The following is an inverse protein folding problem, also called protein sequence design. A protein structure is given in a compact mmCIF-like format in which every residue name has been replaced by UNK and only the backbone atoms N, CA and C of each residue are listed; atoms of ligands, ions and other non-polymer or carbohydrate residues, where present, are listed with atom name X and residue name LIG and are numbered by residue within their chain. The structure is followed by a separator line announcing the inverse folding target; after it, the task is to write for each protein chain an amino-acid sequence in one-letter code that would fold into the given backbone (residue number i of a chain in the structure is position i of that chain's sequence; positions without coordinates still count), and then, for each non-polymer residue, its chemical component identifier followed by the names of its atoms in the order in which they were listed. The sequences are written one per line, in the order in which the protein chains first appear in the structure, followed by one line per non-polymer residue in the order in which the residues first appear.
data_IF_649696191302
#
_entry.id   IF_649696191302
#
_cell.length_a   1.000
_cell.length_b   1.000
_cell.length_c   1.000
_cell.angle_alpha   90.00
_cell.angle_beta   90.00
_cell.angle_gamma   90.00
#
_symmetry.space_group_name_H-M   'P 1'
#
loop_
_entity.id
_entity.type
_entity.pdbx_description
1 polymer ?
#
# COMPACT_ATOMS: atom_id res chain seq x y z
N UNK A 1 -15.07 -4.68 5.21
CA UNK A 1 -14.77 -3.54 4.68
C UNK A 1 -13.37 -3.42 4.01
N UNK A 2 -12.56 -3.93 3.67
CA UNK A 2 -10.97 -3.21 3.25
C UNK A 2 -11.25 -2.29 2.36
N UNK A 3 -10.66 -1.00 2.81
CA UNK A 3 -10.38 0.06 2.19
C UNK A 3 -9.40 -0.02 1.10
N UNK A 4 -9.63 0.38 -0.47
CA UNK A 4 -8.64 0.05 -1.41
C UNK A 4 -7.19 0.57 -0.89
N UNK A 5 -5.94 -0.67 -1.29
CA UNK A 5 -4.64 -0.26 -0.87
C UNK A 5 -3.83 0.60 -0.94
N UNK A 6 -4.37 1.92 -1.82
CA UNK A 6 -4.26 3.23 -2.26
C UNK A 6 -4.64 4.51 -1.54
N UNK A 7 -5.61 4.52 -1.24
CA UNK A 7 -6.11 5.16 0.33
C UNK A 7 -5.26 4.88 1.78
N UNK A 8 -4.64 3.35 1.96
CA UNK A 8 -3.66 3.60 2.92
C UNK A 8 -2.30 3.71 2.68
N UNK A 9 -2.07 3.89 1.33
CA UNK A 9 -0.95 4.27 0.98
C UNK A 9 -0.41 6.10 0.89
N UNK A 10 -1.70 6.52 0.61
CA UNK A 10 -1.85 8.06 0.60
C UNK A 10 -1.97 8.43 2.03
N UNK A 11 -2.56 7.77 3.08
CA UNK A 11 -2.58 8.41 4.24
C UNK A 11 -0.84 8.41 4.98
N UNK A 12 -0.27 7.25 4.25
CA UNK A 12 0.67 7.44 4.70
C UNK A 12 2.11 8.36 4.29
N UNK A 13 1.54 9.20 3.17
CA UNK A 13 2.34 10.01 2.30
C UNK A 13 2.12 11.53 3.22
N UNK A 14 1.13 11.67 3.68
CA UNK A 14 0.48 12.74 4.13
C UNK A 14 1.24 12.89 6.06
N UNK A 15 1.43 11.67 6.74
CA UNK A 15 1.51 11.07 7.85
C UNK A 15 2.63 11.50 8.29
N UNK A 16 3.90 11.22 6.64
CA UNK A 16 5.12 11.51 6.57
C UNK A 16 5.25 12.95 6.38
N UNK A 17 4.74 13.76 5.35
CA UNK A 17 4.98 15.15 5.40
C UNK A 17 4.16 15.80 6.54
N UNK A 18 3.32 15.47 7.36
CA UNK A 18 3.63 16.09 8.32
C UNK A 18 4.14 16.08 9.50
N UNK A 19 5.13 15.08 9.53
CA UNK A 19 6.10 15.02 10.65
C UNK A 19 7.48 15.42 10.09
N UNK A 20 7.22 15.53 8.99
CA UNK A 20 8.48 16.28 8.22
C UNK A 20 8.34 18.19 8.55
N UNK A 21 6.54 18.40 8.41
CA UNK A 21 6.58 19.72 9.02
C UNK A 21 6.68 20.11 10.17
N UNK A 22 6.48 19.48 11.24
CA UNK A 22 6.75 19.48 12.31
C UNK A 22 8.30 19.70 12.67
N UNK A 23 9.24 18.74 12.33
CA UNK A 23 10.76 18.64 12.27
C UNK A 23 11.34 20.01 12.12
N UNK A 24 10.96 20.50 10.40
CA UNK A 24 11.51 21.27 9.19
C UNK A 24 10.95 22.80 9.84
N UNK A 25 10.22 23.09 10.70
CA UNK A 25 9.47 23.98 10.51
C UNK A 25 9.75 24.61 12.31
N UNK A 26 9.78 25.86 12.78
CA UNK A 26 9.25 26.54 14.06
C UNK A 26 8.13 26.07 14.83
N UNK A 27 7.17 25.46 13.93
CA UNK A 27 5.74 25.36 14.50
C UNK A 27 5.64 24.21 15.65
N UNK A 28 5.13 24.43 16.98
CA UNK A 28 4.94 23.30 17.12
C UNK A 28 3.47 22.50 17.20
N UNK A 29 3.27 22.92 16.32
CA UNK A 29 1.57 21.61 16.02
C UNK A 29 1.77 21.64 14.48
N UNK A 30 1.57 20.76 13.72
CA UNK A 30 1.35 20.42 12.57
C UNK A 30 0.06 19.48 12.14
N UNK A 31 -0.75 19.26 11.26
CA UNK A 31 -1.77 18.96 11.00
C UNK A 31 -1.87 18.97 9.14
N UNK A 32 -2.68 17.69 8.90
CA UNK A 32 -2.78 17.73 7.18
C UNK A 32 -3.80 16.81 6.90
N UNK A 33 -4.85 16.81 5.74
CA UNK A 33 -5.46 15.96 5.28
C UNK A 33 -5.05 16.01 3.94
N UNK A 34 -5.42 14.85 3.28
CA UNK A 34 -6.10 15.18 1.44
C UNK A 34 -7.53 15.20 1.29
N UNK A 35 -8.02 16.09 0.15
CA UNK A 35 -9.12 16.37 -0.43
C UNK A 35 -9.51 15.10 -0.85
N UNK A 36 -10.96 14.43 -0.60
CA UNK A 36 -12.09 13.95 -1.10
C UNK A 36 -13.13 14.31 -0.92
N UNK A 37 -14.17 14.00 -1.52
CA UNK A 37 -15.31 14.27 -1.70
C UNK A 37 -15.70 15.39 -1.70
N UNK A 38 -15.10 16.29 -2.48
CA UNK A 38 -15.32 17.96 -1.77
C UNK A 38 -14.74 18.64 -0.52
N UNK A 39 -14.31 17.81 0.08
CA UNK A 39 -13.56 18.70 1.52
C UNK A 39 -12.39 17.34 2.03
N UNK A 40 -11.37 18.32 2.71
CA UNK A 40 -10.35 18.01 2.97
C UNK A 40 -10.54 17.19 4.77
N UNK A 41 -10.08 16.29 4.60
CA UNK A 41 -10.27 15.32 5.59
C UNK A 41 -8.56 14.91 6.41
N UNK A 42 -8.63 15.95 7.85
CA UNK A 42 -7.55 15.72 8.27
C UNK A 42 -7.14 13.99 8.93
N UNK A 43 -5.86 13.65 8.40
CA UNK A 43 -6.04 12.48 9.13
C UNK A 43 -4.31 12.05 9.49
N UNK A 44 -3.90 12.93 9.53
CA UNK A 44 -2.41 13.01 10.58
C UNK A 44 -1.95 14.63 11.31
N UNK A 45 -1.90 14.56 13.10
CA UNK A 45 -1.93 15.51 13.64
C UNK A 45 -0.57 15.03 14.16
N UNK A 46 0.07 16.38 14.79
CA UNK A 46 1.83 16.19 15.56
C UNK A 46 1.57 17.39 16.10
N UNK A 47 2.10 16.72 17.37
CA UNK A 47 2.26 18.39 18.42
C UNK A 47 0.81 18.88 19.06
N UNK A 48 -0.33 18.36 18.42
CA UNK A 48 -1.55 18.79 19.19
C UNK A 48 -1.55 18.18 20.83
N UNK A 49 -2.15 19.35 21.67
CA UNK A 49 -2.20 19.24 23.27
C UNK A 49 -3.88 18.57 23.37
N UNK A 50 -4.65 18.82 22.36
CA UNK A 50 -6.02 18.46 22.80
C UNK A 50 -6.12 17.31 21.64
N UNK A 51 -7.59 16.69 21.35
CA UNK A 51 -7.86 16.27 20.72
C UNK A 51 -9.43 17.02 19.73
N UNK A 52 -9.03 18.38 19.78
CA UNK A 52 -9.88 18.76 19.32
C UNK A 52 -10.02 19.22 18.03
N UNK A 53 -8.92 18.81 17.46
CA UNK A 53 -8.22 18.83 15.67
C UNK A 53 -8.79 17.37 14.87
N UNK A 54 -9.08 16.27 15.95
CA UNK A 54 -9.04 15.23 15.69
C UNK A 54 -10.75 14.84 14.22
N UNK A 55 -9.98 14.23 13.32
CA UNK A 55 -11.18 14.14 12.70
C UNK A 55 -11.66 15.33 11.82
N UNK A 56 -11.07 16.44 12.18
CA UNK A 56 -11.47 17.50 11.16
C UNK A 56 -11.77 17.27 9.48
N UNK A 57 -12.85 18.11 9.52
CA UNK A 57 -13.09 18.04 8.31
C UNK A 57 -13.19 19.61 7.14
N UNK A 58 -12.43 20.25 6.59
CA UNK A 58 -12.51 21.05 6.02
C UNK A 58 -12.77 21.51 4.95
N UNK A 59 -14.21 22.32 4.57
CA UNK A 59 -15.23 22.30 3.28
C UNK A 59 -14.30 23.38 2.84
N UNK A 60 -14.61 23.32 1.36
CA UNK A 60 -13.98 24.33 0.50
C UNK A 60 -14.87 25.87 0.82
N UNK A 61 -13.72 27.06 0.84
CA UNK A 61 -14.56 28.45 1.20
C UNK A 61 -14.79 28.35 2.30
N UNK A 62 -14.27 27.56 3.45
CA UNK A 62 -15.13 27.53 4.67
C UNK A 62 -13.25 27.88 5.54
N UNK A 63 -13.27 28.46 6.51
CA UNK A 63 -12.01 29.03 7.18
C UNK A 63 -11.00 29.27 6.36
N UNK A 64 -9.62 29.23 7.21
CA UNK A 64 -7.75 29.69 6.66
C UNK A 64 -7.96 28.61 5.50
N UNK A 65 -8.07 27.19 5.75
CA UNK A 65 -7.74 26.04 5.22
C UNK A 65 -8.76 26.30 3.62
N UNK A 66 -9.81 25.87 3.87
CA UNK A 66 -10.62 25.73 2.53
C UNK A 66 -10.40 27.09 1.61
N UNK A 67 -10.22 28.08 2.19
CA UNK A 67 -9.38 29.53 1.08
C UNK A 67 -8.49 29.66 0.59
N UNK A 68 -7.33 28.91 1.23
CA UNK A 68 -6.21 28.17 0.69
C UNK A 68 -6.00 27.00 -0.36
N UNK A 69 -6.87 26.37 0.37
CA UNK A 69 -7.55 25.34 -0.99
C UNK A 69 -8.05 26.01 -2.16
N UNK A 70 -9.03 26.71 -2.73
CA UNK A 70 -9.93 26.98 -3.65
C UNK A 70 -9.01 28.10 -4.25
N UNK A 71 -8.16 29.01 -3.58
CA UNK A 71 -7.01 30.04 -3.85
C UNK A 71 -5.86 29.81 -4.67
N UNK A 72 -5.16 28.20 -4.18
CA UNK A 72 -4.63 27.40 -4.83
C UNK A 72 -3.08 27.92 -3.85
N UNK A 73 -3.09 29.06 -3.16
CA UNK A 73 -1.84 29.54 -2.56
C UNK A 73 -2.23 29.66 -0.46
N UNK A 74 -0.82 29.29 -0.48
CA UNK A 74 -0.35 29.50 1.31
C UNK A 74 -1.45 31.03 1.83
N UNK A 75 -1.81 30.65 2.94
CA UNK A 75 -2.30 31.38 3.99
C UNK A 75 -2.08 31.67 5.32
N UNK A 76 -2.03 32.45 5.79
CA UNK A 76 -1.78 32.50 7.42
C UNK A 76 -2.66 33.41 8.04
N UNK A 77 -2.50 33.26 9.65
CA UNK A 77 -2.82 34.20 10.02
C UNK A 77 -2.22 34.58 11.36
N UNK A 78 -1.98 35.43 12.06
CA UNK A 78 -1.00 35.42 13.29
C UNK A 78 -1.94 35.90 14.38
N UNK A 79 -3.01 36.44 14.34
CA UNK A 79 -3.89 36.00 15.24
C UNK A 79 -5.38 35.29 14.86
N UNK A 80 -5.60 34.39 14.97
CA UNK A 80 -6.36 33.45 14.49
C UNK A 80 -8.36 34.17 15.16
N UNK A 81 -7.90 34.28 16.46
CA UNK A 81 -9.30 34.73 17.39
C UNK A 81 -10.04 35.86 16.50
N UNK A 82 -9.26 37.42 16.39
CA UNK A 82 -9.61 38.16 15.48
C UNK A 82 -9.70 38.46 14.10
N UNK A 83 -9.23 37.52 13.31
CA UNK A 83 -8.91 37.49 11.84
C UNK A 83 -10.25 37.43 11.35
N UNK A 84 -10.29 38.74 10.43
CA UNK A 84 -11.29 39.17 10.11
C UNK A 84 -11.27 38.70 8.32
N UNK A 85 -9.89 38.17 8.05
CA UNK A 85 -9.77 37.31 6.73
C UNK A 85 -10.40 36.18 7.39
N UNK A 86 -10.66 35.28 7.53
CA UNK A 86 -11.31 33.49 7.82
C UNK A 86 -12.47 33.84 7.92
N UNK A 87 -13.37 33.00 8.15
CA UNK A 87 -15.08 32.65 8.27
C UNK A 87 -15.44 32.45 9.53
N UNK A 88 -14.33 31.49 10.47
CA UNK A 88 -14.27 30.95 11.64
C UNK A 88 -15.35 29.75 12.16
N UNK A 89 -15.62 29.22 11.03
CA UNK A 89 -15.84 28.09 11.08
C UNK A 89 -15.16 26.74 12.00
N UNK A 90 -14.14 26.89 11.84
CA UNK A 90 -13.25 26.21 12.73
C UNK A 90 -12.72 26.41 14.31
N UNK A 91 -13.60 27.21 15.02
CA UNK A 91 -13.17 28.43 16.20
C UNK A 91 -13.01 27.11 16.94
N UNK A 92 -13.94 26.25 17.47
CA UNK A 92 -14.59 25.40 18.22
C UNK A 92 -12.99 24.34 18.09
N UNK A 93 -12.43 23.88 17.04
CA UNK A 93 -11.31 22.93 16.79
C UNK A 93 -9.73 23.56 17.22
N UNK A 94 -9.79 24.76 16.11
CA UNK A 94 -8.00 25.52 16.28
C UNK A 94 -8.28 26.42 17.44
N UNK A 95 -9.17 26.90 18.06
CA UNK A 95 -9.09 27.52 19.75
C UNK A 95 -9.15 26.57 20.67
N UNK A 96 -10.14 25.83 20.50
CA UNK A 96 -9.62 24.48 21.55
C UNK A 96 -8.60 23.48 21.59
N UNK A 97 -7.68 24.02 20.65
CA UNK A 97 -5.82 23.61 20.60
C UNK A 97 -5.61 24.74 21.39
N UNK A 98 -6.13 25.85 21.09
CA UNK A 98 -5.43 27.08 21.59
C UNK A 98 -4.29 27.46 20.12
N UNK A 99 -4.77 27.53 19.43
CA UNK A 99 -3.57 27.92 18.42
C UNK A 99 -4.09 28.92 17.92
N UNK A 100 -3.22 30.05 18.29
CA UNK A 100 -2.78 31.48 17.87
C UNK A 100 -2.98 32.05 16.31
N UNK A 101 -1.63 31.49 16.12
CA UNK A 101 -0.91 31.70 14.36
C UNK A 101 -1.12 30.39 13.84
N UNK A 102 -1.91 30.36 12.62
CA UNK A 102 -2.16 29.49 11.94
C UNK A 102 -1.68 29.52 10.24
N UNK A 103 -1.47 28.92 9.67
CA UNK A 103 -0.46 28.74 8.14
C UNK A 103 -1.04 27.38 7.77
N UNK A 104 -1.91 27.66 6.51
CA UNK A 104 -2.42 26.61 5.38
C UNK A 104 -1.58 26.70 4.15
N UNK A 105 -1.04 25.39 4.06
CA UNK A 105 -0.31 25.35 3.07
C UNK A 105 -1.05 24.46 1.94
N UNK A 106 -1.53 25.18 0.86
CA UNK A 106 -1.91 23.77 -0.23
C UNK A 106 -1.12 22.90 -1.06
N UNK A 107 -1.59 21.71 -0.98
CA UNK A 107 -0.78 20.82 -1.83
C UNK A 107 -0.94 20.48 -2.97
N UNK A 108 -0.62 21.20 -4.11
CA UNK A 108 -0.55 21.03 -5.28
C UNK A 108 -0.34 20.18 -5.94
N UNK A 109 -0.88 19.62 -7.01
CA UNK A 109 -0.97 18.46 -8.08
C UNK A 109 -1.08 18.61 -9.38
N UNK A 110 -0.22 18.80 -10.31
CA UNK A 110 -0.45 19.33 -11.20
C UNK A 110 -1.47 20.29 -11.86
N UNK A 111 -1.33 21.52 -10.58
CA UNK A 111 -1.63 22.56 -10.94
C UNK A 111 -3.44 23.12 -10.05
N UNK A 112 -4.07 21.81 -9.28
CA UNK A 112 -4.96 21.75 -8.61
C UNK A 112 -4.43 21.07 -7.12
N UNK A 113 -5.37 21.80 -5.98
CA UNK A 113 -5.31 21.58 -4.47
C UNK A 113 -5.83 20.25 -4.31
N UNK A 114 -5.14 18.90 -3.69
CA UNK A 114 -5.24 17.72 -3.58
C UNK A 114 -5.34 18.10 -2.22
N UNK A 115 -4.88 18.94 -1.36
CA UNK A 115 -5.16 18.51 0.62
C UNK A 115 -4.42 19.87 0.64
N UNK A 116 -4.53 19.64 2.31
CA UNK A 116 -3.86 21.04 3.00
C UNK A 116 -3.02 20.84 3.92
N UNK A 117 -1.92 20.97 4.15
CA UNK A 117 -1.22 20.90 5.39
C UNK A 117 -1.21 22.21 6.02
N UNK A 118 -1.35 21.83 7.43
CA UNK A 118 -1.20 23.12 8.46
C UNK A 118 -0.13 22.87 9.18
N UNK A 119 0.39 24.41 9.71
CA UNK A 119 0.93 24.25 11.05
C UNK A 119 1.03 25.62 11.80
N UNK A 120 0.73 25.04 13.48
CA UNK A 120 0.10 26.46 14.16
C UNK A 120 1.18 26.56 15.42
N UNK A 121 0.88 27.42 15.88
CA UNK A 121 1.79 28.14 17.08
C UNK A 121 0.15 28.40 18.19
N UNK A 122 0.28 27.99 19.66
CA UNK A 122 -0.01 28.83 20.48
C UNK A 122 0.32 30.37 20.74
N UNK A 123 1.44 30.57 20.23
CA UNK A 123 1.86 32.13 20.79
C UNK A 123 1.71 32.92 19.60
N UNK A 124 1.42 34.10 19.51
CA UNK A 124 1.52 35.09 18.40
C UNK A 124 2.64 35.68 18.71
N UNK A 125 3.23 35.18 17.40
CA UNK A 125 4.75 35.59 16.84
C UNK A 125 4.85 36.37 15.49
N UNK A 126 5.61 36.96 15.42
CA UNK A 126 5.49 37.57 13.81
C UNK A 126 6.35 36.20 13.24
N UNK A 127 6.10 35.39 12.23
CA UNK A 127 6.72 34.73 11.08
C UNK A 127 6.38 35.50 9.80
N UNK A 128 7.79 35.49 9.49
CA UNK A 128 8.19 36.21 8.12
C UNK A 128 8.61 34.70 6.86
N UNK A 129 8.14 35.46 6.00
CA UNK A 129 8.30 34.37 4.18
C UNK A 129 9.11 33.64 4.39
N UNK A 130 10.74 33.78 5.38
CA UNK A 130 11.52 32.70 5.42
C UNK A 130 11.39 31.40 6.10
N UNK A 131 10.34 32.19 7.30
CA UNK A 131 10.29 30.94 8.49
C UNK A 131 9.40 30.35 7.97
N UNK A 132 8.16 30.35 6.64
CA UNK A 132 7.33 29.62 6.19
C UNK A 132 7.87 28.63 4.99
N UNK A 133 9.51 29.24 4.39
CA UNK A 133 9.78 28.42 3.38
C UNK A 133 9.67 27.19 3.43
N UNK A 134 10.11 26.44 4.53
CA UNK A 134 10.03 24.67 4.77
C UNK A 134 9.36 24.29 4.71
N UNK A 135 7.57 24.69 5.00
CA UNK A 135 6.90 24.27 4.60
C UNK A 135 5.96 24.71 3.20
N UNK A 136 6.63 25.17 2.18
CA UNK A 136 6.41 25.11 1.15
C UNK A 136 7.25 23.96 0.48
N UNK A 137 8.34 23.74 0.64
CA UNK A 137 9.14 22.38 0.17
C UNK A 137 8.25 21.22 0.55
N UNK A 138 7.92 21.35 2.21
CA UNK A 138 7.15 20.06 2.19
C UNK A 138 6.10 19.53 1.35
N UNK A 139 5.16 20.94 1.48
CA UNK A 139 4.25 20.71 0.62
C UNK A 139 4.37 20.20 -1.26
N UNK A 140 5.55 20.53 -1.47
CA UNK A 140 5.66 20.40 -3.02
C UNK A 140 6.54 19.58 -3.07
N UNK A 141 7.07 18.87 -2.04
CA UNK A 141 7.62 17.31 -1.87
C UNK A 141 6.56 15.93 -2.00
N UNK A 142 5.37 16.45 -1.42
CA UNK A 142 3.96 15.76 -1.14
C UNK A 142 3.46 15.52 -2.70
N UNK A 143 3.32 16.48 -2.64
CA UNK A 143 2.57 16.99 -4.51
C UNK A 143 3.60 16.16 -5.35
N UNK A 144 4.48 16.68 -5.33
CA UNK A 144 5.15 15.29 -6.30
C UNK A 144 5.17 14.22 -5.95
N UNK A 145 5.11 13.64 -4.98
CA UNK A 145 4.96 12.08 -4.80
C UNK A 145 3.45 11.70 -4.96
N UNK A 146 2.75 12.25 -4.90
CA UNK A 146 1.31 12.42 -5.28
C UNK A 146 1.11 12.37 -6.78
N UNK A 147 1.78 13.28 -7.44
CA UNK A 147 2.08 13.23 -9.11
C UNK A 147 2.54 11.71 -9.80
N UNK A 148 3.11 11.47 -8.85
CA UNK A 148 4.25 10.20 -9.61
C UNK A 148 3.11 8.91 -9.33
N UNK A 149 2.59 9.19 -8.42
CA UNK A 149 1.99 7.50 -7.52
C UNK A 149 0.50 7.78 -8.90
N UNK A 150 -0.01 9.05 -8.51
CA UNK A 150 -1.19 9.44 -10.18
C UNK A 150 -1.12 8.98 -11.33
N UNK A 151 0.71 9.10 -11.93
CA UNK A 151 1.43 8.82 -13.30
C UNK A 151 1.09 7.03 -13.27
N UNK A 152 1.79 6.31 -11.77
CA UNK A 152 2.31 5.13 -12.24
C UNK A 152 0.38 4.24 -12.67
N UNK A 153 -0.26 4.87 -11.30
CA UNK A 153 -1.36 4.07 -11.56
C UNK A 153 -2.52 4.25 -12.82
N UNK A 154 -2.08 5.04 -13.61
CA UNK A 154 -2.75 5.98 -14.78
C UNK A 154 -1.76 5.23 -15.70
N UNK A 155 -0.65 4.86 -15.76
CA UNK A 155 0.14 4.11 -16.68
C UNK A 155 -0.05 2.00 -16.53
N UNK A 156 -0.18 2.32 -15.22
CA UNK A 156 -1.01 0.46 -14.62
C UNK A 156 -2.48 0.35 -15.68
N UNK A 157 -3.74 1.73 -15.31
CA UNK A 157 -4.55 1.18 -15.92
C UNK A 157 -4.56 1.12 -17.48
N UNK A 158 -3.72 1.87 -18.26
CA UNK A 158 -3.55 2.47 -19.69
C UNK A 158 -2.85 1.10 -20.31
N UNK A 159 -1.69 0.81 -19.17
CA UNK A 159 -1.37 -0.98 -19.54
C UNK A 159 -2.17 -1.61 -20.32
N UNK A 160 -2.37 -2.28 -21.84
CA UNK A 160 -3.50 -3.29 -22.51
C UNK A 160 -2.95 -4.25 -21.29
N UNK A 161 -4.35 -4.90 -20.96
CA UNK A 161 -4.43 -6.00 -20.53
C UNK A 161 -3.67 -7.09 -21.13
N UNK A 162 -2.56 -8.29 -21.17
CA UNK A 162 -2.24 -9.17 -21.98
C UNK A 162 -3.66 -9.71 -22.25
N UNK A 163 -3.89 -9.68 -23.58
CA UNK A 163 -5.00 -10.27 -24.06
C UNK A 163 -4.84 -12.18 -23.36
N UNK A 164 -6.22 -12.40 -22.57
CA UNK A 164 -5.94 -13.76 -22.22
C UNK A 164 -5.00 -14.32 -20.83
N UNK A 165 -4.61 -13.11 -20.45
CA UNK A 165 -3.91 -13.71 -18.71
C UNK A 165 -4.61 -13.10 -17.63
N UNK A 166 -4.15 -14.26 -16.70
CA UNK A 166 -4.38 -13.64 -15.03
C UNK A 166 -3.51 -12.70 -15.09
N UNK A 167 -3.51 -11.37 -13.96
CA UNK A 167 -2.51 -10.42 -13.69
C UNK A 167 -1.82 -10.70 -12.79
N UNK A 168 -0.54 -10.40 -13.05
CA UNK A 168 0.70 -10.92 -12.08
C UNK A 168 0.41 -10.76 -10.40
N UNK A 169 -0.71 -9.79 -9.99
CA UNK A 169 -0.55 -9.55 -8.85
C UNK A 169 -1.81 -11.09 -8.36
N UNK A 170 -2.92 -11.32 -9.22
CA UNK A 170 -4.09 -12.31 -9.49
C UNK A 170 -2.79 -13.76 -9.52
N UNK A 171 -2.24 -13.37 -10.47
CA UNK A 171 -0.99 -15.15 -10.45
C UNK A 171 -0.26 -15.38 -9.22
N UNK A 172 0.06 -14.07 -8.18
CA UNK A 172 0.27 -14.48 -7.16
C UNK A 172 -0.67 -15.09 -6.22
N UNK A 173 -1.66 -14.30 -6.13
CA UNK A 173 -3.00 -14.70 -5.00
C UNK A 173 -3.02 -15.93 -5.22
N UNK A 174 -3.12 -16.49 -6.92
CA UNK A 174 -3.35 -17.92 -7.05
C UNK A 174 -2.44 -19.00 -6.30
N UNK A 175 -0.97 -18.39 -6.70
CA UNK A 175 0.22 -19.53 -5.92
C UNK A 175 0.18 -19.23 -4.39
N UNK A 176 -0.37 -17.92 -3.91
CA UNK A 176 -0.18 -18.25 -2.43
C UNK A 176 -1.46 -19.49 -2.08
N UNK A 177 -2.71 -19.14 -2.75
CA UNK A 177 -3.96 -19.99 -2.31
C UNK A 177 -3.75 -21.72 -2.81
N UNK A 178 -2.84 -22.05 -3.63
CA UNK A 178 -2.71 -23.08 -4.17
C UNK A 178 -1.65 -23.78 -2.51
N UNK A 179 -0.08 -23.03 -2.84
CA UNK A 179 0.44 -23.75 -1.56
C UNK A 179 0.04 -23.42 -0.64
N UNK A 180 -1.17 -22.88 -0.08
CA UNK A 180 -1.75 -22.72 1.41
C UNK A 180 -3.17 -24.04 1.39
N UNK A 181 -3.55 -24.06 0.19
CA UNK A 181 -4.65 -25.06 0.23
C UNK A 181 -3.64 -27.08 -0.11
N UNK A 182 -2.61 -26.80 -0.62
CA UNK A 182 -1.73 -28.34 -0.43
C UNK A 182 -1.07 -28.22 1.15
N UNK A 183 -0.50 -26.92 1.87
CA UNK A 183 -0.35 -26.97 3.42
C UNK A 183 -1.97 -27.63 4.08
N UNK A 184 -3.21 -27.38 3.75
CA UNK A 184 -3.81 -27.74 4.39
C UNK A 184 -4.89 -29.06 3.99
N UNK A 185 -4.26 -29.62 2.88
CA UNK A 185 -4.39 -30.95 2.36
C UNK A 185 -3.41 -32.28 2.74
N UNK A 186 -2.44 -31.52 3.27
CA UNK A 186 -1.30 -32.45 4.15
C UNK A 186 -1.49 -32.87 5.42
N UNK A 187 -2.53 -32.10 5.86
CA UNK A 187 -2.80 -32.12 7.61
C UNK A 187 -3.98 -32.59 7.64
N UNK A 188 -5.07 -33.10 6.36
CA UNK A 188 -6.13 -33.63 6.15
C UNK A 188 -5.88 -35.31 6.21
N UNK A 189 -6.80 -36.00 7.51
CA UNK A 189 -6.54 -37.62 7.69
C UNK A 189 -7.42 -38.20 6.71
N UNK A 190 -8.40 -37.69 5.93
CA UNK A 190 -9.68 -38.14 5.32
C UNK A 190 -9.53 -38.41 3.84
N UNK A 191 -9.31 -39.63 3.68
CA UNK A 191 -8.99 -40.24 2.17
C UNK A 191 -9.78 -39.97 0.86
N UNK A 192 -11.44 -39.48 1.38
CA UNK A 192 -12.14 -38.72 0.41
C UNK A 192 -12.24 -37.33 0.14
N UNK A 193 -12.14 -36.99 1.54
CA UNK A 193 -11.73 -35.15 1.47
C UNK A 193 -10.49 -35.19 0.96
N UNK A 194 -9.50 -35.38 0.93
CA UNK A 194 -8.01 -35.64 0.23
C UNK A 194 -8.45 -35.30 -1.52
N UNK A 195 -9.01 -36.42 -1.56
CA UNK A 195 -9.23 -36.54 -3.39
C UNK A 195 -9.65 -35.21 -3.77
N UNK A 196 -11.22 -35.21 -3.26
CA UNK A 196 -11.49 -33.60 -3.41
C UNK A 196 -10.77 -32.37 -3.66
N UNK A 197 -10.01 -32.19 -2.78
CA UNK A 197 -8.94 -31.67 -2.63
C UNK A 197 -8.23 -31.69 -3.96
N UNK A 198 -7.87 -32.65 -4.50
CA UNK A 198 -6.84 -32.55 -5.23
C UNK A 198 -7.18 -32.27 -6.82
N UNK A 199 -8.78 -32.70 -6.75
CA UNK A 199 -9.20 -32.46 -8.26
C UNK A 199 -9.77 -31.01 -8.20
N UNK A 200 -9.73 -30.24 -7.04
CA UNK A 200 -9.64 -28.72 -7.68
C UNK A 200 -8.31 -28.05 -7.83
N UNK A 201 -7.62 -28.92 -6.68
CA UNK A 201 -6.54 -28.41 -7.31
C UNK A 201 -5.60 -28.42 -9.16
N UNK A 202 -6.11 -29.45 -9.52
CA UNK A 202 -5.70 -29.99 -10.61
C UNK A 202 -6.72 -28.85 -11.42
N UNK A 203 -7.73 -28.39 -11.53
CA UNK A 203 -8.55 -27.65 -12.37
C UNK A 203 -7.84 -25.92 -12.17
N UNK A 204 -7.40 -25.62 -10.88
CA UNK A 204 -7.37 -24.18 -10.48
C UNK A 204 -5.93 -23.99 -11.29
N UNK A 205 -4.91 -25.00 -11.44
CA UNK A 205 -3.39 -25.50 -12.13
C UNK A 205 -4.31 -25.22 -13.83
N UNK A 206 -4.59 -25.70 -14.28
CA UNK A 206 -5.33 -25.88 -15.61
C UNK A 206 -5.85 -24.36 -16.19
N UNK A 207 -6.44 -23.61 -14.88
CA UNK A 207 -7.25 -22.32 -15.38
C UNK A 207 -5.73 -21.50 -14.86
N UNK A 208 -4.42 -21.81 -14.60
CA UNK A 208 -3.49 -20.50 -14.42
C UNK A 208 -2.49 -20.58 -15.75
N UNK A 209 -3.00 -22.00 -16.21
CA UNK A 209 -1.34 -22.23 -17.49
C UNK A 209 -2.11 -21.46 -18.55
N UNK A 210 -0.63 -20.92 -18.74
CA UNK A 210 -0.96 -20.16 -20.11
C UNK A 210 -1.09 -21.43 -21.61
N UNK A 211 -2.26 -20.96 -22.33
CA UNK A 211 -2.94 -22.55 -22.63
C UNK A 211 -1.31 -22.93 -23.85
N UNK A 212 -1.58 -24.63 -24.23
CA UNK A 212 -0.58 -25.34 -24.69
C UNK A 212 0.00 -24.55 -25.75
N UNK A 213 0.73 -23.83 -25.72
CA UNK A 213 2.07 -23.18 -26.86
C UNK A 213 3.08 -24.42 -26.84
N UNK A 214 2.81 -25.76 -27.15
CA UNK A 214 4.21 -26.78 -27.13
C UNK A 214 3.73 -27.48 -25.85
N UNK A 215 3.16 -28.83 -26.22
CA UNK A 215 3.12 -30.01 -25.80
C UNK A 215 4.66 -30.09 -26.00
N UNK A 216 5.71 -29.81 -24.81
CA UNK A 216 7.02 -30.78 -25.52
C UNK A 216 6.67 -31.63 -24.55
N UNK A 217 6.72 -32.93 -25.06
CA UNK A 217 7.06 -34.12 -24.58
C UNK A 217 7.83 -34.45 -23.49
N UNK A 218 6.95 -34.21 -22.14
CA UNK A 218 8.42 -34.73 -21.31
C UNK A 218 7.83 -35.02 -19.85
N UNK A 219 7.83 -36.69 -19.59
CA UNK A 219 7.73 -37.66 -18.68
C UNK A 219 8.15 -37.33 -17.39
N UNK A 220 7.67 -35.93 -17.25
CA UNK A 220 8.09 -35.73 -15.99
C UNK A 220 7.12 -36.03 -14.45
N UNK A 221 7.65 -36.95 -14.04
CA UNK A 221 6.73 -37.64 -12.61
C UNK A 221 7.33 -36.75 -11.58
N UNK A 222 6.70 -35.77 -11.15
CA UNK A 222 6.94 -35.68 -10.02
C UNK A 222 6.24 -36.26 -8.79
N UNK A 223 6.49 -36.31 -7.66
CA UNK A 223 6.25 -37.20 -6.42
C UNK A 223 4.83 -35.85 -6.36
N UNK A 224 4.00 -36.43 -5.37
CA UNK A 224 3.36 -35.95 -4.68
C UNK A 224 4.06 -34.70 -4.15
N UNK A 225 4.87 -35.03 -2.72
CA UNK A 225 6.00 -34.51 -1.93
C UNK A 225 6.66 -33.51 -2.61
N UNK A 226 7.02 -34.00 -3.81
CA UNK A 226 8.05 -32.96 -4.43
C UNK A 226 7.05 -32.10 -4.77
N UNK A 227 6.47 -32.01 -5.38
CA UNK A 227 5.28 -30.76 -6.12
C UNK A 227 4.98 -30.41 -4.92
N UNK A 228 4.55 -30.85 -3.16
CA UNK A 228 4.14 -29.81 -2.33
C UNK A 228 5.19 -28.50 -1.60
N UNK A 229 6.55 -29.08 -1.88
CA UNK A 229 7.92 -28.45 -1.64
C UNK A 229 8.17 -27.76 -2.52
N UNK A 230 7.78 -28.19 -3.89
CA UNK A 230 8.04 -26.90 -4.95
C UNK A 230 7.14 -25.53 -4.75
N UNK A 231 5.81 -26.31 -4.68
CA UNK A 231 4.37 -25.05 -4.32
C UNK A 231 4.86 -24.48 -3.24
N UNK A 232 5.22 -24.78 -1.97
CA UNK A 232 5.58 -23.79 -0.69
C UNK A 232 6.91 -22.98 -1.61
N UNK A 233 7.55 -23.92 -1.84
CA UNK A 233 8.89 -22.97 -2.49
C UNK A 233 8.69 -21.71 -3.62
N UNK A 234 7.64 -21.57 -4.48
CA UNK A 234 7.25 -21.02 -5.61
C UNK A 234 6.47 -19.66 -4.84
N UNK A 235 6.33 -19.54 -3.37
CA UNK A 235 5.74 -18.69 -2.66
C UNK A 235 7.19 -17.87 -1.93
N UNK A 236 8.26 -18.65 -2.46
CA UNK A 236 9.20 -17.65 -1.28
C UNK A 236 9.47 -18.43 -0.09
N UNK A 237 8.81 -19.19 0.29
CA UNK A 237 9.23 -20.06 1.79
C UNK A 237 10.64 -20.67 1.92
N UNK A 238 11.26 -20.60 2.97
CA UNK A 238 12.35 -21.32 3.21
C UNK A 238 12.37 -23.05 3.95
N UNK A 239 13.02 -23.69 3.76
CA UNK A 239 13.06 -24.71 4.06
C UNK A 239 12.34 -25.37 5.14
N UNK A 240 12.37 -24.05 6.44
CA UNK A 240 11.62 -24.27 7.55
C UNK A 240 10.51 -24.13 7.69
N UNK A 241 10.29 -23.27 6.94
CA UNK A 241 8.91 -23.21 6.64
C UNK A 241 7.98 -23.69 6.52
N UNK A 242 8.52 -24.44 5.03
CA UNK A 242 8.01 -25.49 3.98
C UNK A 242 7.93 -26.72 4.70
N UNK A 243 8.66 -27.08 6.03
CA UNK A 243 8.86 -27.92 6.78
C UNK A 243 7.75 -28.10 7.64
N UNK A 244 7.63 -26.44 8.38
CA UNK A 244 6.97 -26.58 9.33
C UNK A 244 5.27 -26.76 8.93
N UNK A 245 4.72 -26.17 7.32
CA UNK A 245 3.93 -26.08 6.67
C UNK A 245 3.22 -27.91 6.11
N UNK A 246 4.19 -28.18 6.29
CA UNK A 246 3.74 -30.05 5.70
C UNK A 246 3.92 -31.12 6.75
N UNK A 247 4.12 -30.51 7.65
CA UNK A 247 4.57 -31.88 8.97
C UNK A 247 5.64 -32.36 8.41
N UNK A 248 6.67 -31.68 7.79
CA UNK A 248 8.11 -32.54 7.63
C UNK A 248 9.28 -32.33 8.48
N UNK A 249 10.14 -32.52 8.30
CA UNK A 249 11.80 -32.33 8.80
C UNK A 249 12.37 -31.59 8.15
N UNK A 250 13.09 -30.60 8.09
CA UNK A 250 13.71 -29.52 7.39
C UNK A 250 14.51 -30.48 6.62
N UNK A 251 15.54 -31.28 7.02
CA UNK A 251 16.39 -32.40 5.91
C UNK A 251 15.44 -32.98 4.78
N UNK A 252 14.38 -33.36 5.49
CA UNK A 252 13.42 -34.37 4.57
C UNK A 252 13.17 -33.14 3.31
N UNK A 253 12.80 -31.80 3.42
CA UNK A 253 12.58 -30.93 2.52
C UNK A 253 13.91 -30.77 1.42
N UNK A 254 14.70 -30.41 2.26
CA UNK A 254 16.19 -30.71 1.15
C UNK A 254 16.09 -32.20 0.36
N UNK A 255 15.82 -32.84 1.22
CA UNK A 255 15.80 -34.20 0.27
C UNK A 255 14.91 -34.38 -1.07
N UNK A 256 13.84 -34.14 -0.88
CA UNK A 256 12.89 -33.19 -1.87
C UNK A 256 12.72 -32.10 -2.77
N UNK A 257 13.11 -31.31 -2.90
CA UNK A 257 14.17 -30.28 -3.59
C UNK A 257 15.11 -30.91 -4.13
N UNK A 258 15.93 -31.64 -3.71
CA UNK A 258 17.06 -31.92 -4.29
C UNK A 258 16.83 -33.01 -5.54
N UNK A 259 15.63 -33.86 -4.94
CA UNK A 259 14.88 -35.46 -6.06
C UNK A 259 14.20 -34.44 -6.90
N UNK A 260 13.51 -33.10 -6.44
CA UNK A 260 12.57 -32.85 -7.64
C UNK A 260 13.66 -31.51 -8.49
N UNK A 261 14.67 -31.13 -8.12
CA UNK A 261 15.53 -30.51 -9.10
C UNK A 261 16.32 -31.68 -10.21
N UNK A 262 16.66 -32.73 -9.75
CA UNK A 262 17.40 -33.82 -10.87
C UNK A 262 16.20 -34.02 -11.58
N UNK A 263 15.36 -34.54 -10.98
CA UNK A 263 13.88 -34.64 -12.19
C UNK A 263 13.51 -33.48 -13.13
N UNK A 264 13.74 -32.58 -12.65
CA UNK A 264 13.87 -31.14 -13.47
C UNK A 264 14.73 -31.16 -14.56
N UNK A 265 15.89 -31.54 -14.10
CA UNK A 265 17.35 -31.56 -14.95
C UNK A 265 17.75 -29.88 -14.56
N UNK A 266 17.04 -29.48 -12.76
CA UNK A 266 17.50 -27.85 -12.47
C UNK A 266 18.62 -27.91 -11.44
N UNK A 267 19.61 -26.96 -11.68
CA UNK A 267 20.81 -26.78 -11.08
C UNK A 267 19.91 -25.63 -9.66
N UNK A 268 19.31 -24.63 -9.51
CA UNK A 268 18.95 -23.88 -8.64
C UNK A 268 17.03 -24.39 -8.25
N UNK A 269 16.70 -23.98 -7.11
CA UNK A 269 15.39 -24.05 -6.67
C UNK A 269 14.39 -23.41 -7.26
N UNK A 270 14.78 -21.96 -7.77
CA UNK A 270 14.12 -21.07 -8.72
C UNK A 270 14.48 -21.31 -10.06
N UNK A 271 15.09 -22.20 -10.63
CA UNK A 271 15.21 -22.81 -12.14
C UNK A 271 14.57 -24.51 -11.91
N UNK A 272 14.06 -24.89 -11.02
CA UNK A 272 13.04 -26.21 -10.63
C UNK A 272 11.51 -25.43 -10.27
N UNK A 273 11.49 -24.17 -9.90
CA UNK A 273 9.85 -23.72 -9.71
C UNK A 273 9.48 -23.47 -11.54
N UNK A 274 10.88 -22.82 -12.30
CA UNK A 274 10.45 -22.40 -13.44
C UNK A 274 10.22 -23.19 -14.58
N UNK A 275 10.88 -24.11 -14.14
CA UNK A 275 10.48 -25.47 -15.22
C UNK A 275 9.22 -26.59 -14.94
N UNK A 276 9.13 -26.16 -13.60
CA UNK A 276 7.83 -27.15 -13.27
C UNK A 276 6.54 -26.52 -13.78
N UNK A 277 6.69 -24.77 -13.60
CA UNK A 277 5.38 -24.14 -14.26
C UNK A 277 5.39 -24.47 -16.02
N UNK A 278 6.53 -24.29 -16.65
CA UNK A 278 6.64 -24.98 -17.91
C UNK A 278 5.89 -25.90 -18.55
N UNK A 279 6.16 -27.33 -17.61
CA UNK A 279 5.04 -28.50 -17.39
C UNK A 279 3.49 -28.31 -17.20
N UNK A 280 3.35 -27.52 -16.54
CA UNK A 280 2.13 -27.85 -15.62
C UNK A 280 1.94 -27.89 -14.60
N UNK A 281 2.85 -28.54 -13.79
CA UNK A 281 2.95 -28.97 -12.91
C UNK A 281 2.86 -27.85 -11.67
N UNK A 282 2.73 -26.40 -11.65
CA UNK A 282 2.37 -25.45 -10.75
C UNK A 282 2.11 -24.30 -11.57
N UNK A 283 1.47 -23.65 -11.15
CA UNK A 283 0.82 -22.31 -11.45
C UNK A 283 1.98 -21.12 -11.31
#
# INVERSE_FOLDING_TARGET
MSAPSALRDDATLVSHAVSELARRTHFPVAFGGLEHDGAVHVTTIVGARTRSIDGLVVHATRGLGGRALVERRPRMTLDYRTSRTITHDYDRAILGEGIATLFAVPVLVSGAARGVLYCGSWAQAPVGEVEARPAFDVAGELGTELRVRAEVERRLARSPAPEGGISAGAREEIRESYAQLRGIAATVGDDDLRRRLEDIEGRLAALTGDGPTGSVDTDIHLSRREIDVLACAAVGSTNGEIAASLGLRETTVKSYLASAMSKLDASTRHAAVTRARRAGLLP
#
